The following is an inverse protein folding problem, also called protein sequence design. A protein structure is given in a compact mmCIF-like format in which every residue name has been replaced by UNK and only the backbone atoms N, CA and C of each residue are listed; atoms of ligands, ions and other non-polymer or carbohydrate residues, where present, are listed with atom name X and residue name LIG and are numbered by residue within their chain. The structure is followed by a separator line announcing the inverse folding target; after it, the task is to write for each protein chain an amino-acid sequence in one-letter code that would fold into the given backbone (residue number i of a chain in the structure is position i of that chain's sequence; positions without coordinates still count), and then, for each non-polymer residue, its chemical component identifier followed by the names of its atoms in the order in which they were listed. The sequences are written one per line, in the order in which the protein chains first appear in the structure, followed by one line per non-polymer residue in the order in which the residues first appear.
data_IF_482568170647
#
_entry.id   IF_482568170647
#
_cell.length_a   1.000
_cell.length_b   1.000
_cell.length_c   1.000
_cell.angle_alpha   90.00
_cell.angle_beta   90.00
_cell.angle_gamma   90.00
#
_symmetry.space_group_name_H-M   'P 1'
#
loop_
_entity.id
_entity.type
_entity.pdbx_description
1 polymer ?
#
# COMPACT_ATOMS: atom_id res chain seq x y z
N UNK A 1 14.93 30.51 -13.15
CA UNK A 1 15.48 29.51 -12.46
C UNK A 1 14.37 28.79 -11.22
N UNK A 2 14.27 29.56 -10.54
CA UNK A 2 13.80 29.09 -9.41
C UNK A 2 11.97 28.42 -9.36
N UNK A 3 11.40 29.26 -10.96
CA UNK A 3 10.46 28.66 -11.19
C UNK A 3 10.43 26.82 -11.43
N UNK A 4 11.54 26.52 -12.12
CA UNK A 4 11.91 25.30 -12.68
C UNK A 4 11.48 24.49 -11.60
N UNK A 5 12.08 24.55 -10.31
CA UNK A 5 12.67 23.66 -8.83
C UNK A 5 11.23 23.58 -8.29
N UNK A 6 10.70 24.81 -8.63
CA UNK A 6 8.85 25.10 -7.84
C UNK A 6 7.96 23.85 -8.53
N UNK A 7 7.64 24.05 -10.04
CA UNK A 7 7.49 22.93 -10.90
C UNK A 7 7.67 21.62 -9.87
N UNK A 8 9.04 21.05 -9.73
CA UNK A 8 9.47 19.72 -9.78
C UNK A 8 8.72 19.43 -8.23
N UNK A 9 8.40 20.64 -7.56
CA UNK A 9 8.31 20.20 -6.26
C UNK A 9 7.20 18.63 -5.59
N UNK A 10 7.46 18.18 -4.94
CA UNK A 10 6.44 17.07 -4.56
C UNK A 10 6.41 16.55 -3.34
N UNK A 11 4.99 16.42 -2.37
CA UNK A 11 5.63 15.52 -1.36
C UNK A 11 5.44 14.47 -1.02
N UNK A 12 6.23 14.40 0.22
CA UNK A 12 6.01 12.69 0.58
C UNK A 12 5.44 12.15 1.98
N UNK A 13 4.74 11.32 1.76
CA UNK A 13 4.18 11.04 2.91
C UNK A 13 4.93 9.85 3.32
N UNK A 14 5.39 9.82 4.71
CA UNK A 14 5.84 8.68 5.60
C UNK A 14 4.88 8.45 6.59
N UNK A 15 5.24 7.11 7.16
CA UNK A 15 4.52 6.45 8.20
C UNK A 15 4.69 5.10 8.77
N UNK A 16 4.80 4.88 10.13
CA UNK A 16 5.98 4.00 10.55
C UNK A 16 4.28 2.89 11.30
N UNK A 17 4.88 1.72 10.94
CA UNK A 17 3.61 1.28 12.40
C UNK A 17 4.38 -0.11 12.40
N UNK A 18 4.16 -0.30 13.86
CA UNK A 18 5.08 -1.52 14.26
C UNK A 18 3.56 -2.95 14.41
N UNK A 19 3.97 -3.78 14.37
CA UNK A 19 3.02 -5.01 14.13
C UNK A 19 3.77 -6.06 14.81
N UNK A 20 3.27 -6.86 15.45
CA UNK A 20 3.21 -7.77 16.27
C UNK A 20 3.66 -9.79 15.70
N UNK A 21 4.29 -9.32 14.57
CA UNK A 21 4.71 -10.42 13.55
C UNK A 21 5.83 -10.57 13.34
N UNK A 22 6.48 -11.68 13.20
CA UNK A 22 8.04 -11.65 11.71
C UNK A 22 8.07 -10.64 10.85
N UNK A 23 9.38 -10.57 10.32
CA UNK A 23 8.85 -9.64 9.26
C UNK A 23 8.70 -10.32 7.77
N UNK A 24 8.70 -11.38 7.62
CA UNK A 24 8.51 -12.76 6.75
C UNK A 24 7.26 -12.79 6.95
N UNK A 25 6.29 -12.55 7.62
CA UNK A 25 4.40 -12.72 7.53
C UNK A 25 4.37 -11.16 7.46
N UNK A 26 5.42 -10.80 7.69
CA UNK A 26 4.32 -8.89 7.28
C UNK A 26 4.48 -8.76 6.09
N UNK A 27 5.48 -8.85 5.17
CA UNK A 27 6.15 -8.96 4.29
C UNK A 27 4.95 -9.97 3.25
N UNK A 28 4.53 -11.26 3.79
CA UNK A 28 3.85 -11.90 2.85
C UNK A 28 2.36 -11.12 2.89
N UNK A 29 2.15 -10.71 3.74
CA UNK A 29 0.46 -10.35 4.42
C UNK A 29 0.64 -9.33 3.48
N UNK A 30 1.64 -8.53 2.83
CA UNK A 30 1.62 -7.31 2.27
C UNK A 30 1.60 -7.70 0.34
N UNK A 31 2.06 -8.90 0.10
CA UNK A 31 2.15 -9.30 -1.17
C UNK A 31 1.46 -10.73 -1.57
N UNK A 32 0.88 -11.10 -0.73
CA UNK A 32 0.12 -12.29 -1.04
C UNK A 32 -1.25 -12.04 -1.48
N UNK A 33 -2.23 -12.58 -2.65
CA UNK A 33 -3.68 -11.55 -2.79
C UNK A 33 -4.40 -12.43 -1.79
N UNK A 34 -3.82 -13.50 -1.03
CA UNK A 34 -5.41 -14.07 -0.33
C UNK A 34 -5.49 -13.36 1.11
N UNK A 35 -4.25 -12.78 1.58
CA UNK A 35 -4.09 -11.95 2.58
C UNK A 35 -4.66 -10.27 2.13
N UNK A 36 -4.08 -9.60 1.00
CA UNK A 36 -4.33 -8.66 0.39
C UNK A 36 -6.12 -8.38 0.72
N UNK A 37 -6.39 -9.74 0.38
CA UNK A 37 -8.52 -9.40 0.53
C UNK A 37 -8.76 -9.28 1.34
N UNK A 38 -8.53 -9.25 2.73
CA UNK A 38 -8.75 -9.45 4.23
C UNK A 38 -8.64 -7.54 4.48
N UNK A 39 -7.59 -7.22 4.07
CA UNK A 39 -6.95 -5.42 4.80
C UNK A 39 -6.83 -4.60 3.73
N UNK A 40 -6.90 -4.50 2.21
CA UNK A 40 -6.66 -3.49 1.49
C UNK A 40 -7.70 -2.94 1.20
N UNK A 41 -8.78 -3.24 1.41
CA UNK A 41 -10.35 -2.65 1.28
C UNK A 41 -10.67 -1.44 2.01
N UNK A 42 -11.29 -0.49 1.84
CA UNK A 42 -11.82 0.41 3.07
C UNK A 42 -12.85 -0.51 3.29
N UNK A 43 -13.50 -0.11 4.56
CA UNK A 43 -15.23 -0.13 4.74
C UNK A 43 -15.86 -0.08 3.94
N UNK A 44 -17.14 -0.74 3.40
CA UNK A 44 -18.14 -0.70 2.33
C UNK A 44 -17.22 -0.58 1.09
N UNK A 45 -16.23 -1.07 1.05
CA UNK A 45 -15.14 -1.89 -0.38
C UNK A 45 -15.31 -3.00 -0.18
N UNK A 46 -15.32 -3.60 -1.59
CA UNK A 46 -15.29 -5.20 -1.59
C UNK A 46 -14.12 -5.23 -2.99
N UNK A 47 -13.37 -6.61 -2.09
CA UNK A 47 -12.32 -6.51 -3.46
C UNK A 47 -13.07 -7.59 -4.84
N UNK A 48 -12.39 -7.14 -5.54
CA UNK A 48 -12.82 -7.93 -6.97
C UNK A 48 -11.70 -8.99 -7.70
N UNK A 49 -10.45 -8.07 -7.37
CA UNK A 49 -9.65 -9.01 -8.13
C UNK A 49 -8.36 -8.37 -7.43
N UNK A 50 -7.50 -9.18 -7.55
CA UNK A 50 -6.14 -8.88 -6.65
C UNK A 50 -4.99 -9.73 -7.51
N UNK A 51 -4.30 -9.66 -8.51
CA UNK A 51 -3.68 -9.68 -9.20
C UNK A 51 -1.73 -8.94 -8.84
N UNK A 52 -0.80 -10.00 -8.15
CA UNK A 52 0.32 -9.74 -7.79
C UNK A 52 1.43 -10.73 -8.70
N UNK A 53 2.70 -9.65 -9.71
CA UNK A 53 3.52 -10.52 -10.26
C UNK A 53 4.43 -10.09 -9.24
N UNK A 54 5.07 -10.92 -8.54
CA UNK A 54 6.19 -10.40 -7.48
C UNK A 54 7.53 -10.65 -7.57
N UNK A 55 7.71 -9.58 -8.38
CA UNK A 55 9.24 -9.72 -8.84
C UNK A 55 9.45 -8.36 -9.44
N UNK A 56 11.08 -7.69 -9.73
CA UNK A 56 10.84 -6.55 -10.04
C UNK A 56 11.09 -6.74 -11.73
N UNK A 57 9.97 -5.36 -11.53
CA UNK A 57 9.38 -5.60 -13.50
C UNK A 57 7.95 -5.98 -13.09
N UNK A 58 7.63 -6.47 -12.48
CA UNK A 58 5.67 -7.87 -12.47
C UNK A 58 5.18 -6.55 -12.29
N UNK A 59 4.22 -6.76 -12.62
CA UNK A 59 2.47 -5.97 -12.42
C UNK A 59 1.94 -6.08 -11.21
N UNK A 60 1.63 -5.44 -11.06
CA UNK A 60 0.19 -5.40 -9.89
C UNK A 60 -0.76 -4.85 -10.27
N UNK A 61 -2.41 -5.42 -9.86
CA UNK A 61 -3.47 -4.88 -10.15
C UNK A 61 -4.16 -5.23 -8.60
N UNK A 62 -5.17 -3.94 -8.36
CA UNK A 62 -6.26 -3.96 -7.20
C UNK A 62 -7.54 -3.49 -7.75
N UNK A 63 -8.43 -4.51 -7.41
CA UNK A 63 -9.53 -3.64 -8.42
C UNK A 63 -10.61 -4.15 -6.88
N UNK A 64 -11.52 -3.01 -6.83
CA UNK A 64 -11.68 -3.08 -5.60
C UNK A 64 -13.72 -2.23 -5.92
N UNK A 65 -14.87 -2.42 -5.48
CA UNK A 65 -16.41 -2.27 -5.78
C UNK A 65 -16.73 -1.75 -4.70
N UNK A 66 -17.79 -0.66 -4.33
CA UNK A 66 -18.51 -0.26 -3.69
C UNK A 66 -20.03 -0.40 -4.01
N UNK A 67 -20.14 -1.87 -3.16
CA UNK A 67 -22.23 -1.72 -4.05
C UNK A 67 -23.06 -0.83 -3.68
N UNK A 68 -22.83 0.19 -2.72
CA UNK A 68 -23.81 0.89 -2.10
C UNK A 68 -23.87 2.38 -3.23
N UNK A 69 -22.43 2.37 -4.06
CA UNK A 69 -22.49 3.23 -5.18
C UNK A 69 -22.51 2.76 -6.24
N UNK A 70 -22.31 1.72 -6.70
CA UNK A 70 -22.44 0.91 -7.86
C UNK A 70 -20.40 1.16 -8.81
N UNK A 71 -19.54 1.67 -7.94
CA UNK A 71 -18.42 2.23 -8.36
C UNK A 71 -17.48 1.10 -7.60
N UNK A 72 -16.68 1.17 -9.32
CA UNK A 72 -15.38 0.42 -9.56
C UNK A 72 -14.37 1.10 -9.35
N UNK A 73 -13.17 0.63 -9.22
CA UNK A 73 -12.17 1.60 -8.89
C UNK A 73 -10.93 0.80 -8.67
N UNK A 74 -9.86 1.01 -9.07
CA UNK A 74 -8.32 -0.08 -9.19
C UNK A 74 -7.25 1.03 -9.07
N UNK A 75 -6.40 0.29 -8.77
CA UNK A 75 -4.91 0.63 -8.47
C UNK A 75 -4.19 -0.11 -9.20
N UNK A 76 -3.29 0.02 -9.51
CA UNK A 76 -2.13 -0.68 -10.39
C UNK A 76 -0.91 0.04 -10.59
N UNK A 77 0.31 -1.12 -10.76
CA UNK A 77 1.32 -0.54 -10.82
C UNK A 77 2.62 -1.20 -11.53
N UNK A 78 3.62 -1.51 -10.88
CA UNK A 78 4.87 -1.82 -11.67
C UNK A 78 6.12 -2.21 -10.22
N UNK A 79 6.23 -3.58 -9.92
CA UNK A 79 7.37 -3.24 -8.79
C UNK A 79 8.85 -3.24 -9.61
N UNK A 80 9.28 -2.55 -8.39
CA UNK A 80 11.02 -1.85 -8.88
C UNK A 80 11.62 -2.88 -8.03
N UNK A 81 11.70 -2.89 -6.44
CA UNK A 81 12.89 -3.47 -5.63
C UNK A 81 11.63 -4.98 -5.05
N UNK A 82 12.28 -5.70 -5.00
CA UNK A 82 11.53 -7.02 -4.06
C UNK A 82 12.82 -8.01 -3.43
N UNK A 83 12.81 -7.39 -2.48
CA UNK A 83 13.66 -8.02 -1.35
C UNK A 83 13.44 -8.43 -0.30
N UNK A 84 12.49 -9.68 -0.62
CA UNK A 84 11.97 -10.51 0.57
C UNK A 84 12.78 -10.69 1.90
N UNK A 85 13.01 -10.51 3.06
CA UNK A 85 11.41 -10.10 3.45
C UNK A 85 11.81 -8.02 3.97
N UNK A 86 12.82 -7.65 3.35
CA UNK A 86 13.47 -6.39 4.13
C UNK A 86 12.50 -5.28 3.47
N UNK A 87 12.18 -4.98 1.61
CA UNK A 87 11.89 -3.79 1.63
C UNK A 87 10.91 -4.54 0.01
N UNK A 88 10.39 -3.37 -0.74
CA UNK A 88 9.37 -3.61 -1.08
C UNK A 88 8.80 -2.33 -2.01
N UNK A 89 9.31 -2.19 -3.17
CA UNK A 89 8.83 -0.49 -4.00
C UNK A 89 8.07 -0.71 -5.14
N UNK A 90 7.29 0.24 -5.46
CA UNK A 90 6.34 -0.22 -6.51
C UNK A 90 6.09 1.24 -7.35
N UNK A 91 5.06 1.45 -7.96
CA UNK A 91 4.70 2.46 -8.75
C UNK A 91 2.90 2.43 -7.86
N UNK A 92 2.62 3.31 -8.38
CA UNK A 92 1.08 3.70 -7.95
C UNK A 92 0.03 4.43 -8.31
N UNK A 93 -0.67 3.99 -9.45
CA UNK A 93 -1.48 4.68 -10.24
C UNK A 93 -3.10 4.25 -9.74
N UNK A 94 -3.96 5.25 -9.87
CA UNK A 94 -5.33 5.48 -9.67
C UNK A 94 -6.45 5.03 -10.94
N UNK A 95 -7.01 4.63 -11.11
CA UNK A 95 -8.10 4.42 -12.38
C UNK A 95 -9.73 4.19 -11.47
N UNK A 96 -10.25 5.38 -11.86
CA UNK A 96 -11.82 6.03 -11.75
C UNK A 96 -11.49 6.48 -10.36
N UNK A 97 -10.45 7.09 -10.46
CA UNK A 97 -10.51 7.46 -8.59
C UNK A 97 -9.84 8.49 -8.48
N UNK A 98 -9.65 9.64 -7.99
CA UNK A 98 -8.49 10.78 -7.63
C UNK A 98 -7.95 10.99 -9.61
N UNK A 99 -8.97 11.41 -10.37
CA UNK A 99 -8.76 11.61 -11.96
C UNK A 99 -7.86 13.08 -11.90
N UNK A 100 -7.39 12.87 -12.73
CA UNK A 100 -6.12 13.87 -12.81
C UNK A 100 -4.33 13.23 -12.20
N UNK A 101 -4.22 12.37 -11.04
CA UNK A 101 -3.47 12.50 -10.50
C UNK A 101 -2.51 11.52 -11.02
N UNK A 102 -0.99 12.18 -11.29
CA UNK A 102 -0.37 11.72 -11.77
C UNK A 102 0.23 10.06 -10.59
N UNK A 103 1.56 9.67 -11.64
CA UNK A 103 2.02 8.43 -11.08
C UNK A 103 2.51 8.66 -9.78
N UNK A 104 2.30 8.16 -9.01
CA UNK A 104 3.37 8.53 -7.53
C UNK A 104 4.03 6.70 -7.27
N UNK A 105 4.92 6.96 -5.80
CA UNK A 105 5.75 5.80 -5.76
C UNK A 105 5.82 5.59 -4.36
N UNK A 106 5.80 4.08 -4.32
CA UNK A 106 5.96 3.53 -2.87
C UNK A 106 6.81 2.52 -2.40
N UNK A 107 7.75 2.98 -1.41
CA UNK A 107 8.44 1.95 -0.56
C UNK A 107 7.95 2.11 0.14
N UNK A 108 8.34 0.66 0.80
CA UNK A 108 7.74 0.18 1.81
C UNK A 108 8.83 -0.97 2.98
N UNK A 109 9.38 -0.18 4.05
CA UNK A 109 10.77 -1.16 4.61
C UNK A 109 10.37 -1.98 5.45
N UNK A 110 10.78 -3.11 5.50
CA UNK A 110 10.04 -4.28 7.01
C UNK A 110 11.21 -4.42 7.70
N UNK A 111 11.41 -3.97 8.71
CA UNK A 111 12.69 -3.43 9.93
C UNK A 111 12.07 -4.91 11.24
N UNK A 112 13.34 -5.29 11.26
CA UNK A 112 13.43 -6.65 12.47
C UNK A 112 13.19 -5.86 13.88
N UNK A 113 12.42 -5.90 14.66
CA UNK A 113 12.80 -5.23 15.89
C UNK A 113 12.64 -6.57 17.17
N UNK A 114 12.91 -6.47 18.36
CA UNK A 114 12.88 -7.37 19.32
C UNK A 114 11.45 -7.79 19.94
N UNK A 115 10.56 -6.81 19.38
CA UNK A 115 8.82 -7.25 19.32
C UNK A 115 8.19 -7.75 18.60
N UNK A 116 8.64 -7.47 16.75
CA UNK A 116 8.24 -8.30 15.95
C UNK A 116 8.79 -7.43 14.72
N UNK A 117 8.01 -6.69 13.74
CA UNK A 117 8.50 -5.68 12.57
C UNK A 117 7.86 -4.78 12.83
N UNK A 118 8.81 -3.59 12.53
CA UNK A 118 8.05 -2.07 11.82
C UNK A 118 8.73 -1.89 10.77
N UNK A 119 7.12 -1.24 10.33
CA UNK A 119 7.01 -1.46 8.66
C UNK A 119 6.90 -0.10 8.73
N UNK A 120 8.08 0.39 7.48
CA UNK A 120 8.13 2.10 7.50
C UNK A 120 7.58 2.36 6.34
N UNK A 121 6.36 3.00 5.79
CA UNK A 121 5.54 3.54 3.85
C UNK A 121 5.96 4.84 3.77
N UNK A 122 6.88 5.16 2.76
CA UNK A 122 6.97 6.05 2.00
C UNK A 122 6.53 6.59 0.72
N UNK A 123 5.40 6.91 0.36
CA UNK A 123 4.96 7.24 -0.27
C UNK A 123 4.57 8.83 -0.98
N UNK A 124 5.91 8.69 -2.02
CA UNK A 124 6.35 10.24 -2.70
C UNK A 124 6.03 10.09 -4.02
N UNK A 125 6.16 11.69 -3.97
CA UNK A 125 5.68 12.73 -5.32
C UNK A 125 4.22 12.94 -5.44
N UNK A 126 3.47 13.31 -4.01
CA UNK A 126 2.52 13.86 -4.36
C UNK A 126 2.44 15.08 -4.53
N UNK A 127 1.52 15.64 -6.03
CA UNK A 127 1.34 17.02 -6.59
C UNK A 127 0.74 18.04 -5.56
N UNK A 128 -0.20 17.50 -4.64
CA UNK A 128 -0.50 18.55 -3.57
C UNK A 128 -0.52 17.97 -2.33
N UNK A 129 -1.15 18.76 -0.99
CA UNK A 129 -1.15 18.57 -0.18
C UNK A 129 -3.00 18.14 0.41
N UNK A 130 -3.70 18.17 -0.31
CA UNK A 130 -5.00 17.11 -0.59
C UNK A 130 -4.84 15.86 -1.02
N UNK A 131 -3.95 15.35 -2.25
CA UNK A 131 -3.93 13.96 -1.88
C UNK A 131 -3.33 13.51 -1.36
N UNK A 132 -2.29 14.10 -0.53
CA UNK A 132 -1.52 13.99 0.33
C UNK A 132 -1.90 13.33 1.35
N UNK A 133 -2.98 14.13 2.05
CA UNK A 133 -4.09 13.95 3.40
C UNK A 133 -4.70 12.70 3.16
N UNK A 134 -5.46 12.35 1.87
CA UNK A 134 -6.34 11.95 1.37
C UNK A 134 -5.35 10.22 1.32
N UNK A 135 -4.42 10.21 0.90
CA UNK A 135 -3.43 9.00 1.10
C UNK A 135 -3.06 8.52 2.59
N UNK A 136 -2.79 9.48 3.46
CA UNK A 136 -2.41 9.72 4.62
C UNK A 136 -2.97 8.67 5.76
N UNK A 137 -4.56 9.20 5.54
CA UNK A 137 -5.78 8.65 5.80
C UNK A 137 -6.26 7.49 5.60
N UNK A 138 -5.85 6.86 3.82
CA UNK A 138 -6.27 5.44 3.92
C UNK A 138 -5.17 4.64 4.25
N UNK A 139 -3.89 5.26 4.16
CA UNK A 139 -2.83 4.03 4.62
C UNK A 139 -3.07 3.64 6.29
N UNK A 140 -3.11 5.12 7.18
CA UNK A 140 -3.43 4.70 8.27
C UNK A 140 -4.81 3.32 8.56
N UNK A 141 -5.71 3.82 8.39
CA UNK A 141 -6.86 2.62 7.94
C UNK A 141 -6.59 1.29 7.39
N UNK A 142 -5.60 1.15 6.32
CA UNK A 142 -5.28 -0.20 5.48
C UNK A 142 -4.49 -0.85 6.51
N UNK A 143 -3.72 -0.05 7.47
CA UNK A 143 -3.02 -0.63 8.66
C UNK A 143 -3.11 -1.04 9.44
N UNK A 144 -4.53 -0.31 10.19
CA UNK A 144 -5.38 -1.12 11.30
C UNK A 144 -6.22 -2.27 10.51
N UNK A 145 -6.52 -2.50 9.49
CA UNK A 145 -6.80 -3.78 9.26
C UNK A 145 -6.00 -4.99 8.86
N UNK A 146 -5.08 -4.42 8.63
CA UNK A 146 -3.65 -5.24 8.43
C UNK A 146 -3.47 -5.77 9.88
N UNK A 147 -3.58 -5.29 11.03
CA UNK A 147 -3.02 -5.58 12.25
C UNK A 147 -4.34 -6.51 12.42
N UNK A 148 -5.30 -6.21 12.29
CA UNK A 148 -6.05 -7.59 12.62
C UNK A 148 -6.17 -8.73 11.68
N UNK A 149 -5.75 -8.57 10.41
CA UNK A 149 -5.88 -10.02 9.61
C UNK A 149 -4.42 -10.47 10.42
N UNK A 150 -3.25 -10.06 10.75
CA UNK A 150 -2.57 -10.44 11.48
C UNK A 150 -2.74 -11.30 12.60
N UNK A 151 -3.37 -10.75 13.16
CA UNK A 151 -3.89 -11.06 14.59
C UNK A 151 -4.96 -12.83 14.26
N UNK A 152 -5.53 -12.34 13.36
CA UNK A 152 -6.32 -13.75 12.74
C UNK A 152 -5.58 -15.11 12.57
N UNK A 153 -4.31 -14.36 11.31
CA UNK A 153 -3.42 -15.52 10.84
C UNK A 153 -2.87 -16.40 11.89
N UNK A 154 -2.08 -15.61 13.49
CA UNK A 154 -2.04 -16.32 14.28
C UNK A 154 -2.95 -16.98 15.01
N UNK A 155 -4.07 -16.30 15.22
CA UNK A 155 -4.64 -17.67 15.60
C UNK A 155 -4.63 -19.09 14.98
N UNK A 156 -4.98 -18.82 13.89
CA UNK A 156 -5.01 -20.33 13.11
C UNK A 156 -3.70 -21.29 12.85
N UNK A 157 -2.53 -20.44 12.98
CA UNK A 157 -1.30 -20.94 12.57
C UNK A 157 -0.60 -21.73 13.90
N UNK A 158 -1.95 -21.73 14.81
CA UNK A 158 -1.68 -22.79 16.02
C UNK A 158 -2.07 -23.98 16.49
#
# INVERSE_FOLDING_TARGET
MPATDTQSRTIALRLTRHFDAPREQVFDAWTTPEVLKRWWCPAGWLPQRIDVDLRPGGSYCFVMENASAATVVSIHGRFVDVLRPERLSYTWNWQNAFDGMPETFVTVEFRAVPSGTDVVVTHDRFPDVQLWHKHRTGWIGACDRMERALLANSQWSS
#
